data_IF_599738209521
#
_entry.id   IF_599738209521
#
_cell.length_a   1.000
_cell.length_b   1.000
_cell.length_c   1.000
_cell.angle_alpha   90.00
_cell.angle_beta   90.00
_cell.angle_gamma   90.00
#
_symmetry.space_group_name_H-M   'P 1'
#
loop_
_entity.id
_entity.type
_entity.pdbx_description
1 polymer ?
#
# COMPACT_ATOMS: atom_id res chain seq x y z
N UNK A 1 -0.34 -26.22 -42.29
CA UNK A 1 1.04 -26.41 -41.27
C UNK A 1 1.80 -24.85 -41.41
N UNK A 2 2.03 -23.86 -40.96
CA UNK A 2 1.28 -23.39 -40.00
C UNK A 2 1.09 -21.51 -39.89
N UNK A 3 -0.21 -20.94 -40.59
CA UNK A 3 -0.84 -19.68 -40.80
C UNK A 3 -1.52 -19.20 -39.01
N UNK A 4 -0.55 -19.77 -37.80
CA UNK A 4 -1.70 -19.62 -36.83
C UNK A 4 -0.43 -19.25 -36.33
N UNK A 5 0.47 -18.42 -35.91
CA UNK A 5 1.18 -18.46 -35.04
C UNK A 5 1.79 -16.85 -34.78
N UNK A 6 0.68 -16.33 -34.98
CA UNK A 6 0.52 -14.58 -35.34
C UNK A 6 -1.00 -13.61 -34.67
N UNK A 7 -1.19 -14.21 -33.92
CA UNK A 7 -2.82 -13.57 -33.45
C UNK A 7 -2.44 -13.53 -32.21
N UNK A 8 -1.67 -13.81 -31.05
CA UNK A 8 -1.46 -13.77 -29.90
C UNK A 8 -0.86 -13.31 -28.84
N UNK A 9 -0.48 -12.09 -28.95
CA UNK A 9 0.45 -10.76 -28.32
C UNK A 9 0.26 -9.76 -28.41
N UNK A 10 -1.32 -9.92 -28.74
CA UNK A 10 -1.60 -8.04 -28.21
C UNK A 10 -2.75 -7.86 -27.30
N UNK A 11 -3.33 -9.04 -27.25
CA UNK A 11 -4.36 -9.08 -26.70
C UNK A 11 -4.36 -9.26 -24.92
N UNK A 12 -3.54 -9.52 -24.54
CA UNK A 12 -3.04 -9.96 -23.20
C UNK A 12 -2.50 -9.00 -22.24
N UNK A 13 -2.09 -7.49 -22.88
CA UNK A 13 -1.87 -6.54 -22.50
C UNK A 13 -3.07 -5.63 -22.08
N UNK A 14 -3.64 -5.61 -22.79
CA UNK A 14 -5.10 -4.92 -22.83
C UNK A 14 -5.95 -5.16 -21.39
N UNK A 15 -6.25 -6.32 -21.36
CA UNK A 15 -6.77 -7.38 -20.58
C UNK A 15 -6.32 -7.25 -18.64
N UNK A 16 -4.76 -7.30 -19.01
CA UNK A 16 -4.05 -6.63 -17.35
C UNK A 16 -3.69 -5.40 -17.09
N UNK A 17 -4.02 -4.11 -18.50
CA UNK A 17 -4.09 -2.68 -17.67
C UNK A 17 -5.46 -2.53 -17.30
N UNK A 18 -6.96 -3.07 -18.10
CA UNK A 18 -7.80 -2.84 -17.47
C UNK A 18 -8.56 -3.68 -16.02
N UNK A 19 -7.63 -4.54 -15.53
CA UNK A 19 -7.73 -5.06 -14.14
C UNK A 19 -7.03 -4.17 -13.00
N UNK A 20 -5.57 -3.86 -13.19
CA UNK A 20 -4.77 -3.04 -13.46
C UNK A 20 -5.66 -1.00 -12.47
N UNK A 21 -7.10 -1.00 -13.91
CA UNK A 21 -6.98 0.33 -13.44
C UNK A 21 -8.34 -0.37 -12.64
N UNK A 22 -8.98 -1.74 -12.53
CA UNK A 22 -10.38 -2.08 -12.02
C UNK A 22 -9.47 -1.78 -10.32
N UNK A 23 -8.31 -2.23 -9.83
CA UNK A 23 -7.87 -2.47 -8.52
C UNK A 23 -7.52 -0.53 -7.87
N UNK A 24 -6.91 -0.12 -9.06
CA UNK A 24 -6.82 1.40 -8.36
C UNK A 24 -8.04 1.83 -7.81
N UNK A 25 -9.40 1.93 -8.86
CA UNK A 25 -10.73 2.48 -8.37
C UNK A 25 -11.05 1.73 -7.05
N UNK A 26 -10.71 0.14 -6.71
CA UNK A 26 -11.62 0.02 -5.57
C UNK A 26 -10.66 0.20 -4.21
N UNK A 27 -8.93 0.88 -4.16
CA UNK A 27 -8.49 1.61 -2.97
C UNK A 27 -9.39 3.15 -3.22
N UNK A 28 -9.33 3.14 -4.26
CA UNK A 28 -9.82 4.78 -3.94
C UNK A 28 -11.50 4.52 -3.78
N UNK A 29 -11.68 3.96 -3.49
CA UNK A 29 -13.16 3.83 -2.82
C UNK A 29 -13.13 3.55 -1.38
N UNK A 30 -12.06 2.66 -1.27
CA UNK A 30 -12.10 2.09 -0.11
C UNK A 30 -11.19 3.37 1.18
N UNK A 31 -10.75 4.19 0.56
CA UNK A 31 -10.12 5.63 0.54
C UNK A 31 -11.02 6.93 1.12
N UNK A 32 -11.89 6.97 0.36
CA UNK A 32 -13.04 7.55 0.13
C UNK A 32 -13.84 7.32 1.11
N UNK A 33 -13.99 5.86 1.86
CA UNK A 33 -15.10 5.81 2.73
C UNK A 33 -14.42 5.37 4.02
N UNK A 34 -13.01 5.30 4.07
CA UNK A 34 -11.97 5.14 5.11
C UNK A 34 -12.26 4.41 5.77
N UNK A 35 -12.19 2.96 4.90
CA UNK A 35 -11.88 1.80 5.17
C UNK A 35 -11.09 1.57 5.29
N UNK A 36 -10.30 0.15 6.62
CA UNK A 36 -8.90 -0.11 6.56
C UNK A 36 -8.56 -0.94 5.64
N UNK A 37 -7.05 -0.91 4.96
CA UNK A 37 -7.04 -1.32 4.13
C UNK A 37 -5.91 -2.72 4.49
N UNK A 38 -6.04 -4.02 3.63
CA UNK A 38 -5.77 -5.20 4.15
C UNK A 38 -3.81 -5.11 3.04
N UNK A 39 -3.75 -6.53 3.59
CA UNK A 39 -2.40 -6.76 2.72
C UNK A 39 -2.66 -7.31 1.29
N UNK A 40 -3.70 -7.51 1.15
CA UNK A 40 -4.19 -8.41 0.25
C UNK A 40 -4.59 -6.76 -1.20
N UNK A 41 -4.73 -6.13 -0.65
CA UNK A 41 -4.86 -4.94 -1.79
C UNK A 41 -3.44 -3.84 -2.29
N UNK A 42 -2.07 -4.45 -1.22
CA UNK A 42 -0.95 -4.06 -1.33
C UNK A 42 -0.14 -5.19 -2.85
N UNK A 43 -0.84 -6.43 -2.76
CA UNK A 43 -0.41 -7.20 -3.64
C UNK A 43 -0.69 -7.16 -4.87
N UNK A 44 -1.50 -6.38 -5.23
CA UNK A 44 -1.80 -6.13 -6.75
C UNK A 44 -1.14 -4.49 -6.64
N UNK A 45 -0.77 -3.51 -6.16
CA UNK A 45 -0.15 -2.50 -6.38
C UNK A 45 1.38 -2.41 -6.24
N UNK A 46 1.94 -3.85 -5.57
CA UNK A 46 3.99 -3.92 -5.41
C UNK A 46 3.68 -4.82 -4.17
N UNK A 47 3.63 -6.15 -5.12
CA UNK A 47 3.88 -7.88 -4.98
C UNK A 47 5.16 -7.80 -4.08
N UNK A 48 6.77 -6.86 -4.25
CA UNK A 48 7.25 -6.78 -3.58
C UNK A 48 7.35 -7.06 -1.88
N UNK A 49 6.55 -5.41 -1.74
CA UNK A 49 6.60 -5.17 -0.38
C UNK A 49 5.55 -6.10 0.14
N UNK A 50 4.46 -6.48 -0.65
CA UNK A 50 3.75 -7.40 -0.54
C UNK A 50 4.10 -8.52 0.66
N UNK A 51 4.89 -9.34 -0.67
CA UNK A 51 5.82 -10.32 0.26
C UNK A 51 6.85 -10.27 1.41
N UNK A 52 7.38 -9.04 1.68
CA UNK A 52 8.23 -8.42 2.05
C UNK A 52 7.39 -8.34 3.85
N UNK A 53 5.94 -7.93 3.84
CA UNK A 53 5.27 -7.70 4.95
C UNK A 53 4.65 -9.10 5.44
N UNK A 54 4.66 -9.70 3.92
CA UNK A 54 3.90 -11.33 4.45
C UNK A 54 5.08 -11.78 5.32
N UNK A 55 6.26 -12.06 4.90
CA UNK A 55 6.76 -12.34 5.48
C UNK A 55 7.33 -12.28 6.63
N UNK A 56 6.93 -10.61 7.32
CA UNK A 56 7.20 -10.31 8.91
C UNK A 56 5.75 -10.94 9.62
N UNK A 57 4.98 -10.96 9.11
CA UNK A 57 3.76 -11.81 9.39
C UNK A 57 3.44 -13.22 10.21
N UNK A 58 4.04 -14.00 9.38
CA UNK A 58 4.20 -15.72 8.79
C UNK A 58 5.39 -15.86 9.79
N UNK A 59 6.52 -15.12 10.02
CA UNK A 59 7.86 -15.34 10.85
C UNK A 59 7.67 -14.38 12.24
N UNK A 60 8.18 -15.08 13.35
CA UNK A 60 8.47 -14.77 14.39
C UNK A 60 9.62 -13.44 14.18
N UNK A 61 9.00 -12.26 14.98
CA UNK A 61 9.74 -11.25 14.84
C UNK A 61 10.51 -11.21 16.20
N UNK A 62 12.31 -11.75 16.01
CA UNK A 62 13.16 -11.98 17.03
C UNK A 62 13.41 -10.11 17.28
N UNK A 63 14.45 -9.45 18.57
CA UNK A 63 14.52 -8.76 18.96
C UNK A 63 15.85 -7.81 17.91
N UNK A 64 16.32 -8.78 17.30
CA UNK A 64 18.00 -8.58 16.81
C UNK A 64 17.01 -7.92 15.23
N UNK A 65 16.21 -7.91 14.58
CA UNK A 65 15.78 -7.40 13.29
C UNK A 65 16.03 -5.76 13.14
N UNK A 66 15.75 -5.25 14.96
CA UNK A 66 15.60 -3.89 14.92
C UNK A 66 14.49 -2.87 14.41
N UNK A 67 13.31 -3.74 13.98
CA UNK A 67 12.64 -3.08 13.38
C UNK A 67 11.94 -2.11 14.05
N UNK A 68 11.55 -1.09 13.37
CA UNK A 68 11.13 0.20 14.50
C UNK A 68 9.87 0.79 13.83
N UNK A 69 8.88 1.38 14.47
CA UNK A 69 7.81 1.96 13.47
C UNK A 69 8.18 3.35 13.34
N UNK A 70 9.44 2.99 11.87
CA UNK A 70 9.38 4.11 11.03
C UNK A 70 9.73 3.65 9.49
N UNK A 71 9.75 4.25 8.56
CA UNK A 71 10.15 3.98 7.07
C UNK A 71 10.86 4.93 6.41
N UNK A 72 11.54 4.29 5.73
CA UNK A 72 12.51 4.74 4.88
C UNK A 72 11.81 5.72 3.53
N UNK A 73 11.79 6.81 2.54
CA UNK A 73 11.22 6.69 1.29
C UNK A 73 11.77 7.61 0.99
N UNK A 74 12.38 7.23 -0.85
CA UNK A 74 13.05 8.01 -1.42
C UNK A 74 12.06 9.13 -2.46
N UNK A 75 12.45 10.35 -2.48
CA UNK A 75 11.68 11.68 -2.93
C UNK A 75 12.68 12.20 -3.77
N UNK A 76 12.72 11.86 -4.76
CA UNK A 76 14.10 12.72 -5.80
C UNK A 76 15.65 12.46 -5.73
N UNK A 77 15.62 11.45 -5.20
CA UNK A 77 17.27 11.03 -5.12
C UNK A 77 17.37 11.15 -3.53
N UNK A 78 16.45 11.97 -2.59
CA UNK A 78 16.53 12.51 -1.22
C UNK A 78 16.20 11.33 0.05
N UNK A 79 16.79 10.15 0.60
CA UNK A 79 16.23 9.26 1.44
C UNK A 79 15.52 10.55 2.70
N UNK A 80 14.39 10.12 3.01
CA UNK A 80 13.71 10.58 3.98
C UNK A 80 12.86 9.49 4.78
N UNK A 81 13.49 9.56 5.98
CA UNK A 81 13.17 8.73 7.40
C UNK A 81 11.83 9.31 7.56
N UNK A 82 10.27 8.45 7.87
CA UNK A 82 9.75 8.99 8.48
C UNK A 82 8.59 8.36 9.32
N UNK A 83 8.51 8.31 10.65
CA UNK A 83 7.58 7.81 11.32
C UNK A 83 6.48 7.56 11.26
N UNK A 84 5.84 6.24 11.76
CA UNK A 84 4.57 5.92 11.04
C UNK A 84 3.67 6.19 12.90
N UNK A 85 4.32 6.36 13.47
CA UNK A 85 3.75 6.95 14.90
C UNK A 85 4.69 8.02 15.76
N UNK A 86 3.88 8.49 16.52
CA UNK A 86 4.79 9.80 17.41
C UNK A 86 5.76 8.75 18.00
N UNK A 87 6.86 9.09 17.97
CA UNK A 87 8.12 8.66 18.69
C UNK A 87 8.33 7.09 18.25
N UNK A 88 7.87 6.68 16.51
CA UNK A 88 7.86 5.40 16.50
C UNK A 88 9.34 4.89 16.44
N UNK A 89 10.57 5.59 16.22
CA UNK A 89 11.96 5.31 16.24
C UNK A 89 12.80 4.48 17.61
N UNK A 90 11.78 4.95 18.44
CA UNK A 90 12.20 4.81 20.25
C UNK A 90 11.10 2.88 20.28
N UNK A 91 10.30 2.96 19.66
CA UNK A 91 9.44 1.79 19.53
C UNK A 91 9.56 0.55 19.23
N UNK A 92 9.90 -0.13 19.08
CA UNK A 92 10.45 -1.72 18.56
C UNK A 92 8.96 -2.56 18.30
N UNK A 93 9.22 -3.23 16.76
CA UNK A 93 8.57 -3.98 16.69
C UNK A 93 8.93 -5.26 17.82
N UNK A 94 7.70 -5.66 18.30
CA UNK A 94 7.39 -7.30 18.91
C UNK A 94 6.24 -7.80 18.35
N UNK A 95 6.43 -9.32 18.65
CA UNK A 95 5.06 -10.22 17.62
C UNK A 95 4.06 -9.65 18.55
N UNK A 96 3.94 -8.88 19.45
CA UNK A 96 2.63 -8.46 19.83
C UNK A 96 1.82 -6.88 19.33
N UNK A 97 2.83 -6.36 18.89
CA UNK A 97 2.44 -5.49 18.20
C UNK A 97 2.73 -5.42 16.80
N UNK A 98 3.16 -6.79 15.97
CA UNK A 98 3.70 -6.37 14.59
C UNK A 98 2.04 -6.42 13.58
N UNK A 99 1.09 -6.58 14.34
CA UNK A 99 -0.36 -6.79 13.52
C UNK A 99 -0.56 -5.34 13.51
N UNK A 100 0.06 -4.34 14.25
CA UNK A 100 -0.54 -2.75 14.49
C UNK A 100 0.75 -2.21 13.56
N UNK A 101 1.96 -2.82 13.30
CA UNK A 101 3.13 -2.08 12.30
C UNK A 101 2.55 -2.86 10.82
N UNK A 102 2.15 -3.71 10.77
CA UNK A 102 1.85 -4.49 9.30
C UNK A 102 0.72 -3.44 8.94
N UNK A 103 -0.07 -3.28 9.43
CA UNK A 103 -1.42 -2.09 9.30
C UNK A 103 -1.10 -1.03 8.70
N UNK A 104 -0.70 -0.16 10.01
CA UNK A 104 0.41 0.93 9.45
C UNK A 104 1.13 1.51 8.23
N UNK A 105 2.08 -0.20 7.91
CA UNK A 105 2.91 0.25 6.90
C UNK A 105 1.82 -0.41 5.74
N UNK A 106 1.00 -0.87 5.39
CA UNK A 106 -0.03 -1.11 4.54
C UNK A 106 -0.54 0.34 4.17
N UNK A 107 -1.14 0.87 5.23
CA UNK A 107 -1.74 2.56 5.40
C UNK A 107 -0.83 3.31 4.72
N UNK A 108 0.35 3.33 5.04
CA UNK A 108 1.19 4.22 4.67
C UNK A 108 1.80 4.20 2.91
N UNK A 109 2.11 2.91 2.79
CA UNK A 109 2.16 2.22 1.01
C UNK A 109 1.22 2.88 0.34
N UNK A 110 0.41 2.45 0.78
CA UNK A 110 -1.02 2.94 0.11
C UNK A 110 -1.72 4.46 -0.31
N UNK A 111 -1.10 5.33 0.74
CA UNK A 111 -1.39 6.52 0.79
C UNK A 111 -0.62 7.13 0.54
N UNK A 112 0.68 6.95 0.53
CA UNK A 112 2.05 7.99 -0.03
C UNK A 112 1.65 8.60 -1.45
N UNK A 113 2.05 9.99 -1.76
CA UNK A 113 1.80 10.98 -2.25
C UNK A 113 0.03 10.99 -3.13
N UNK A 114 -0.85 10.77 -2.64
CA UNK A 114 -2.12 10.90 -2.55
C UNK A 114 -3.41 11.02 -1.57
N UNK A 115 -2.54 11.64 -0.73
CA UNK A 115 -2.88 11.86 1.03
C UNK A 115 -3.63 12.94 0.93
N UNK A 116 -3.30 13.97 0.10
CA UNK A 116 -3.52 15.75 0.47
C UNK A 116 -4.73 15.49 -0.62
N UNK A 117 -4.43 15.00 -1.84
CA UNK A 117 -5.68 14.76 -2.74
C UNK A 117 -7.21 14.11 -2.07
N UNK A 118 -6.82 13.39 -1.50
CA UNK A 118 -8.00 12.51 -0.77
C UNK A 118 -8.58 13.38 0.53
N UNK A 119 -7.80 14.07 1.11
CA UNK A 119 -7.97 14.96 1.87
C UNK A 119 -8.97 16.41 1.87
N UNK A 120 -8.58 16.51 0.67
CA UNK A 120 -8.86 17.55 -0.27
C UNK A 120 -10.42 17.17 -1.29
N UNK A 121 -10.70 15.83 -1.55
CA UNK A 121 -11.38 15.74 -2.30
C UNK A 121 -12.73 15.10 -0.99
N UNK A 122 -12.16 14.42 0.29
CA UNK A 122 -13.20 14.16 1.46
C UNK A 122 -13.58 15.12 1.75
N UNK A 123 -13.25 16.55 1.87
CA UNK A 123 -13.46 17.77 2.63
C UNK A 123 -14.36 18.01 1.72
N UNK A 124 -14.23 18.13 0.18
CA UNK A 124 -15.34 18.38 -1.25
C UNK A 124 -16.75 18.28 -0.92
N UNK A 125 -16.65 16.74 -0.73
CA UNK A 125 -17.48 15.74 -0.35
C UNK A 125 -18.19 16.07 1.22
N UNK A 126 -17.91 16.40 2.19
CA UNK A 126 -18.59 16.92 2.94
C UNK A 126 -18.91 18.05 2.79
N UNK A 127 -18.61 19.06 2.48
CA UNK A 127 -19.31 20.34 2.07
C UNK A 127 -20.49 20.52 1.59
N UNK A 128 -20.63 19.23 0.61
CA UNK A 128 -21.80 19.21 -0.54
C UNK A 128 -23.04 18.36 0.16
N UNK A 129 -22.50 16.86 1.11
CA UNK A 129 -23.81 15.89 1.26
C UNK A 129 -24.04 16.44 3.01
N UNK A 130 -22.92 17.35 4.06
CA UNK A 130 -23.53 17.99 5.44
C UNK A 130 -23.58 19.62 5.29
N UNK A 131 -24.39 20.21 5.07
CA UNK A 131 -24.63 21.68 4.69
C UNK A 131 -24.61 22.37 6.11
#
# INVERSE_FOLDING_TARGET
>A
MDAAVRSCSRTCTCSSLSYRYILYTSIFYKLLLEVPFTISDLQSMDSQFHNSLLWIKENEISADMELTFSTTQDIGGEIIERELIPNGKSQVVTEENKDSFISLMVKWRIGRGVEEQSKALLRGLHEVIEP
#
